data_IF_347717820082
#
_entry.id   IF_347717820082
#
_cell.length_a   1.000
_cell.length_b   1.000
_cell.length_c   1.000
_cell.angle_alpha   90.00
_cell.angle_beta   90.00
_cell.angle_gamma   90.00
#
_symmetry.space_group_name_H-M   'P 1'
#
loop_
_entity.id
_entity.type
_entity.pdbx_description
1 polymer ?
#
# COMPACT_ATOMS: atom_id res chain seq x y z
N UNK A 1 -3.55 11.15 -21.35
CA UNK A 1 -3.74 9.80 -22.21
C UNK A 1 -2.60 8.77 -21.31
N UNK A 2 -1.29 8.75 -21.52
CA UNK A 2 -0.18 8.31 -21.33
C UNK A 2 0.41 8.12 -19.78
N UNK A 3 0.18 9.23 -19.12
CA UNK A 3 0.45 9.20 -17.71
C UNK A 3 -0.19 8.54 -16.84
N UNK A 4 -1.97 8.66 -17.33
CA UNK A 4 -3.25 8.11 -16.56
C UNK A 4 -2.95 6.63 -16.84
N UNK A 5 -2.87 6.07 -17.91
CA UNK A 5 -2.15 4.54 -18.35
C UNK A 5 -1.34 4.22 -17.71
N UNK A 6 -0.19 4.66 -17.85
CA UNK A 6 1.25 4.33 -16.48
C UNK A 6 1.03 4.17 -15.47
N UNK A 7 -0.09 4.87 -14.44
CA UNK A 7 -0.25 5.08 -13.35
C UNK A 7 -1.13 3.67 -12.95
N UNK A 8 -2.07 3.56 -13.95
CA UNK A 8 -2.92 2.19 -14.03
C UNK A 8 -2.04 1.34 -14.23
N UNK A 9 -1.29 0.97 -14.85
CA UNK A 9 -0.47 0.01 -15.55
C UNK A 9 0.38 -0.36 -13.96
N UNK A 10 1.07 0.73 -13.40
CA UNK A 10 1.55 0.62 -12.32
C UNK A 10 0.95 -0.13 -11.08
N UNK A 11 -0.54 0.56 -10.79
CA UNK A 11 -1.49 -0.11 -9.64
C UNK A 11 -1.85 -1.02 -9.46
N UNK A 12 -2.04 -1.60 -11.10
CA UNK A 12 -3.14 -2.84 -11.27
C UNK A 12 -2.04 -3.47 -12.02
N UNK A 13 -1.54 -3.33 -12.50
CA UNK A 13 -0.24 -4.39 -13.53
C UNK A 13 0.35 -5.30 -12.65
N UNK A 14 0.91 -4.56 -10.84
CA UNK A 14 1.51 -5.04 -10.21
C UNK A 14 0.45 -5.93 -9.37
N UNK A 15 0.38 -7.27 -9.21
CA UNK A 15 -0.53 -8.00 -8.38
C UNK A 15 -0.25 -7.60 -6.48
N UNK A 16 1.24 -7.25 -5.79
CA UNK A 16 1.41 -7.15 -5.07
C UNK A 16 1.64 -5.77 -4.52
N UNK A 17 1.49 -4.70 -5.74
CA UNK A 17 0.76 -3.10 -5.33
C UNK A 17 -0.52 -3.15 -5.14
N UNK A 18 -1.23 -4.03 -5.91
CA UNK A 18 -2.32 -4.13 -6.07
C UNK A 18 -3.24 -4.30 -4.28
N UNK A 19 -2.60 -5.95 -4.10
CA UNK A 19 -3.05 -6.25 -2.89
C UNK A 19 -2.15 -5.50 -2.02
N UNK A 20 -1.07 -4.79 -1.89
CA UNK A 20 -0.72 -3.92 -0.70
C UNK A 20 -1.97 -2.35 -0.46
N UNK A 21 -2.04 -2.23 -1.66
CA UNK A 21 -3.28 -1.20 -1.39
C UNK A 21 -4.21 -1.33 -0.86
N UNK A 22 -5.03 -2.61 -1.35
CA UNK A 22 -6.38 -3.13 -0.90
C UNK A 22 -5.81 -3.36 0.73
N UNK A 23 -5.28 -4.21 1.17
CA UNK A 23 -4.87 -4.28 2.52
C UNK A 23 -4.47 -3.09 3.55
N UNK A 24 -4.00 -2.21 3.16
CA UNK A 24 -3.59 -0.69 3.65
C UNK A 24 -5.09 -0.29 4.20
N UNK A 25 -5.59 0.20 2.95
CA UNK A 25 -7.00 0.98 2.82
C UNK A 25 -8.16 0.14 4.06
N UNK A 26 -7.84 -1.50 4.18
CA UNK A 26 -8.68 -2.32 5.05
C UNK A 26 -8.07 -1.91 6.46
N UNK A 27 -7.08 -1.67 7.22
CA UNK A 27 -6.43 -1.39 7.74
C UNK A 27 -6.78 0.29 8.35
N UNK A 28 -6.65 0.69 7.14
CA UNK A 28 -6.81 2.40 7.65
C UNK A 28 -8.94 2.30 7.72
N UNK A 29 -9.62 1.80 7.02
CA UNK A 29 -11.10 1.34 7.84
C UNK A 29 -11.13 1.19 8.80
N UNK A 30 -10.47 -0.63 9.68
CA UNK A 30 -10.00 -0.64 10.68
C UNK A 30 -9.87 0.43 12.04
N UNK A 31 -8.84 0.82 11.77
CA UNK A 31 -8.12 2.06 12.47
C UNK A 31 -9.11 3.07 12.90
N UNK A 32 -10.00 3.68 12.01
CA UNK A 32 -10.49 4.90 12.30
C UNK A 32 -12.35 4.20 12.72
N UNK A 33 -12.57 2.79 12.37
CA UNK A 33 -13.98 2.71 13.30
C UNK A 33 -13.54 2.13 14.65
N UNK A 34 -12.43 1.44 14.83
CA UNK A 34 -12.08 0.88 16.64
C UNK A 34 -11.60 1.83 17.22
N UNK A 35 -12.48 2.32 18.61
CA UNK A 35 -11.91 3.50 19.39
C UNK A 35 -10.77 3.06 20.05
N UNK A 36 -10.81 2.13 20.05
CA UNK A 36 -9.38 1.18 21.52
C UNK A 36 -7.99 1.67 20.70
N UNK A 37 -7.92 1.75 19.11
CA UNK A 37 -7.27 2.32 18.61
C UNK A 37 -6.98 3.93 18.23
N UNK A 38 -7.23 4.85 18.95
CA UNK A 38 -6.96 6.12 18.88
C UNK A 38 -5.94 6.64 19.51
N UNK A 39 -5.12 6.29 19.94
CA UNK A 39 -3.82 6.70 19.87
C UNK A 39 -2.92 5.83 18.91
N UNK A 40 -2.70 5.16 18.27
CA UNK A 40 -2.61 4.22 16.87
C UNK A 40 -3.08 5.30 15.54
N UNK A 41 -4.08 6.32 15.95
CA UNK A 41 -4.53 7.03 14.37
C UNK A 41 -3.73 8.17 14.29
N UNK A 42 -3.26 8.93 15.42
CA UNK A 42 -2.24 9.89 15.71
C UNK A 42 -1.19 9.53 14.83
N UNK A 43 -0.11 8.67 14.38
CA UNK A 43 0.75 7.90 13.80
C UNK A 43 0.13 6.89 12.49
N UNK A 44 -1.12 6.99 12.09
CA UNK A 44 -1.71 6.68 10.63
C UNK A 44 -0.97 7.22 9.52
N UNK A 45 -0.83 8.52 9.37
CA UNK A 45 0.17 9.31 8.35
C UNK A 45 1.56 8.04 8.09
N UNK A 46 2.61 8.35 9.30
CA UNK A 46 3.40 7.97 9.49
C UNK A 46 3.41 6.47 8.91
N UNK A 47 2.81 5.66 9.02
CA UNK A 47 2.13 4.19 9.60
C UNK A 47 2.01 3.97 8.32
N UNK A 48 1.04 4.68 7.19
CA UNK A 48 1.05 4.38 5.88
C UNK A 48 1.89 4.77 4.78
N UNK A 49 2.95 5.46 5.20
CA UNK A 49 3.88 5.81 4.47
C UNK A 49 4.94 4.20 4.56
N UNK A 50 5.05 3.80 5.90
CA UNK A 50 5.89 3.08 5.97
C UNK A 50 5.21 1.72 5.15
N UNK A 51 3.69 1.52 5.17
CA UNK A 51 3.15 0.30 4.15
C UNK A 51 3.39 0.37 3.06
N UNK A 52 3.28 1.55 2.41
CA UNK A 52 3.81 1.90 1.17
C UNK A 52 5.20 1.36 0.39
N UNK A 53 6.07 2.17 1.53
CA UNK A 53 7.29 1.58 1.37
C UNK A 53 8.17 0.12 1.14
N UNK A 54 7.21 -0.66 2.12
CA UNK A 54 7.01 -2.40 2.19
C UNK A 54 6.80 -2.95 1.35
N UNK A 55 5.70 -2.34 0.81
CA UNK A 55 4.91 -2.60 -0.49
C UNK A 55 5.47 -2.80 -1.51
N UNK A 56 6.12 -1.64 -1.91
CA UNK A 56 7.19 -1.19 -2.95
C UNK A 56 8.24 -1.67 -2.73
N UNK A 57 9.21 -2.38 -1.70
CA UNK A 57 10.07 -3.15 -1.71
C UNK A 57 9.65 -4.08 -1.96
N UNK A 58 9.08 -4.81 -1.64
CA UNK A 58 8.47 -6.12 -2.01
C UNK A 58 8.07 -6.56 -3.61
N UNK A 59 7.61 -5.37 -3.88
CA UNK A 59 7.03 -5.39 -5.44
C UNK A 59 8.59 -5.83 -6.31
N UNK A 60 9.03 -4.36 -5.93
CA UNK A 60 11.15 -4.27 -6.50
C UNK A 60 11.86 -5.75 -6.19
N UNK A 61 11.71 -6.35 -5.37
CA UNK A 61 12.61 -7.69 -5.06
C UNK A 61 11.82 -8.86 -5.75
N UNK A 62 10.33 -9.32 -6.15
CA UNK A 62 9.94 -10.00 -6.88
C UNK A 62 10.48 -9.78 -8.03
N UNK A 63 10.58 -8.46 -8.81
CA UNK A 63 10.99 -8.27 -9.74
C UNK A 63 12.77 -8.45 -9.93
N UNK A 64 13.31 -8.09 -9.29
CA UNK A 64 14.81 -8.08 -9.16
C UNK A 64 15.04 -9.93 -8.92
N UNK A 65 14.10 -10.80 -8.10
CA UNK A 65 14.67 -12.04 -8.41
C UNK A 65 14.79 -12.86 -9.62
N UNK A 66 15.74 -13.61 -9.93
CA UNK A 66 16.04 -13.98 -11.20
C UNK A 66 14.91 -15.36 -10.77
N UNK A 67 14.43 -16.02 -12.02
CA UNK A 67 13.25 -17.10 -12.12
C UNK A 67 14.12 -17.96 -12.22
#
# INVERSE_FOLDING_TARGET
MKIIKAVYDFLVGDPIILTGVVVALVVLAILNQVTALRSLQIISGPLLVLAVLVVLIASLRREIRPK
#
